data_IF_990621113263
#
_entry.id   IF_990621113263
#
_cell.length_a   1.000
_cell.length_b   1.000
_cell.length_c   1.000
_cell.angle_alpha   90.00
_cell.angle_beta   90.00
_cell.angle_gamma   90.00
#
_symmetry.space_group_name_H-M   'P 1'
#
loop_
_entity.id
_entity.type
_entity.pdbx_description
1 polymer ?
#
# COMPACT_ATOMS: atom_id res chain seq x y z
N UNK A 1 14.19 -6.44 20.62
CA UNK A 1 12.34 -6.09 20.67
C UNK A 1 12.49 -6.11 19.18
N UNK A 2 11.22 -6.45 18.80
CA UNK A 2 11.10 -6.01 17.50
C UNK A 2 10.34 -4.69 17.20
N UNK A 3 10.42 -4.06 16.60
CA UNK A 3 9.80 -2.82 16.64
C UNK A 3 8.50 -2.93 15.95
N UNK A 4 7.70 -2.38 16.66
CA UNK A 4 6.42 -2.32 16.55
C UNK A 4 5.78 -1.96 15.58
N UNK A 5 6.42 -1.56 14.62
CA UNK A 5 5.95 -1.19 13.07
C UNK A 5 5.43 -2.69 12.49
N UNK A 6 4.55 -2.84 11.85
CA UNK A 6 4.39 -3.53 10.79
C UNK A 6 4.27 -2.77 9.42
N UNK A 7 4.89 -3.62 8.27
CA UNK A 7 4.27 -3.20 7.17
C UNK A 7 3.19 -3.65 6.35
N UNK A 8 2.49 -3.13 5.76
CA UNK A 8 1.10 -4.03 5.01
C UNK A 8 0.82 -3.24 3.81
N UNK A 9 1.02 -4.48 2.75
CA UNK A 9 0.92 -3.91 1.27
C UNK A 9 -0.73 -4.80 1.01
N UNK A 10 -1.28 -3.62 0.65
CA UNK A 10 -2.63 -3.66 0.50
C UNK A 10 -2.83 -3.53 -0.98
N UNK A 11 -4.09 -4.56 -1.74
CA UNK A 11 -3.68 -5.08 -2.89
C UNK A 11 -5.50 -5.10 -3.10
N UNK A 12 -6.29 -5.24 -4.27
CA UNK A 12 -7.34 -5.28 -4.92
C UNK A 12 -7.58 -4.57 -6.23
N UNK A 13 -8.86 -5.15 -6.51
CA UNK A 13 -9.19 -4.66 -8.00
C UNK A 13 -9.43 -2.92 -7.50
N UNK A 14 -9.57 -2.33 -8.61
CA UNK A 14 -9.95 -0.62 -8.64
C UNK A 14 -11.22 -0.52 -8.02
N UNK A 15 -11.82 0.58 -7.06
CA UNK A 15 -12.65 0.61 -6.48
C UNK A 15 -13.15 -0.23 -5.18
N UNK A 16 -12.18 -1.44 -5.19
CA UNK A 16 -12.98 -2.63 -4.04
C UNK A 16 -12.34 -1.74 -2.69
N UNK A 17 -11.91 -0.55 -2.35
CA UNK A 17 -11.78 0.14 -0.94
C UNK A 17 -10.85 0.20 -0.21
N UNK A 18 -9.49 0.02 -1.21
CA UNK A 18 -8.46 -0.17 -0.33
C UNK A 18 -7.99 1.17 0.47
N UNK A 19 -8.01 2.50 -0.42
CA UNK A 19 -8.10 3.38 0.07
C UNK A 19 -9.36 3.81 1.32
N UNK A 20 -10.17 3.74 1.37
CA UNK A 20 -11.10 3.61 2.60
C UNK A 20 -10.76 2.89 3.60
N UNK A 21 -10.09 1.27 3.59
CA UNK A 21 -10.28 0.90 4.45
C UNK A 21 -8.24 1.33 5.31
N UNK A 22 -7.85 1.85 4.34
CA UNK A 22 -6.69 1.81 5.39
C UNK A 22 -7.20 3.23 5.94
N UNK A 23 -7.88 4.61 5.56
CA UNK A 23 -8.17 5.08 6.05
C UNK A 23 -8.84 5.16 7.71
N UNK A 24 -9.56 4.28 7.76
CA UNK A 24 -10.72 3.65 8.68
C UNK A 24 -9.17 3.08 9.19
N UNK A 25 -8.39 2.62 9.28
CA UNK A 25 -7.20 2.52 9.78
C UNK A 25 -6.57 3.08 10.82
N UNK A 26 -6.27 4.28 9.70
CA UNK A 26 -5.65 5.70 9.97
C UNK A 26 -6.32 6.72 11.04
N UNK A 27 -7.48 6.53 10.70
CA UNK A 27 -8.24 7.38 12.04
C UNK A 27 -8.37 6.74 13.26
N UNK A 28 -7.94 5.25 12.99
CA UNK A 28 -8.04 4.54 14.72
C UNK A 28 -6.74 4.76 15.31
N UNK A 29 -5.89 4.79 14.40
CA UNK A 29 -4.62 4.72 15.24
C UNK A 29 -3.83 6.01 14.81
N UNK A 30 -4.26 6.91 14.35
CA UNK A 30 -3.59 8.71 14.02
C UNK A 30 -2.43 8.43 13.11
N UNK A 31 -1.50 9.49 14.51
CA UNK A 31 -0.50 9.20 13.76
C UNK A 31 0.86 8.25 13.80
N UNK A 32 0.14 7.15 14.13
CA UNK A 32 0.87 5.66 14.29
C UNK A 32 0.64 5.18 12.88
N UNK A 33 -0.15 5.66 11.93
CA UNK A 33 -0.33 5.29 10.76
C UNK A 33 -0.29 5.63 9.71
N UNK A 34 1.16 5.73 8.65
CA UNK A 34 1.40 6.01 7.51
C UNK A 34 0.72 5.36 6.24
N UNK A 35 0.49 6.10 4.70
CA UNK A 35 0.67 5.41 3.83
C UNK A 35 1.42 5.87 2.60
N UNK A 36 1.82 4.89 2.09
CA UNK A 36 2.53 5.17 0.94
C UNK A 36 2.42 4.40 -0.64
N UNK A 37 2.55 4.94 -1.78
CA UNK A 37 2.07 4.36 -2.77
C UNK A 37 3.82 3.85 -3.40
N UNK A 38 4.52 2.89 -4.17
CA UNK A 38 5.18 2.57 -4.72
C UNK A 38 5.55 3.54 -6.45
N UNK A 39 4.23 4.22 -6.34
CA UNK A 39 3.92 5.90 -7.83
C UNK A 39 4.36 6.65 -6.89
N UNK A 40 4.55 7.36 -5.50
CA UNK A 40 4.26 8.78 -5.12
C UNK A 40 5.34 9.31 -5.59
N UNK A 41 6.86 8.43 -5.37
CA UNK A 41 8.17 9.52 -6.10
C UNK A 41 7.87 9.83 -7.27
N UNK A 42 7.57 8.53 -8.02
CA UNK A 42 7.23 8.98 -9.71
C UNK A 42 6.06 9.95 -9.99
N UNK A 43 5.41 10.00 -9.34
CA UNK A 43 3.80 11.60 -9.44
C UNK A 43 4.72 12.53 -8.97
N UNK A 44 5.84 12.61 -7.93
CA UNK A 44 6.79 13.79 -7.64
C UNK A 44 7.51 14.39 -8.83
N UNK A 45 8.34 13.29 -9.12
CA UNK A 45 9.44 13.56 -10.51
C UNK A 45 8.61 13.74 -11.64
N UNK A 46 7.53 13.19 -11.96
CA UNK A 46 6.16 14.24 -13.10
C UNK A 46 5.83 15.10 -12.88
N UNK A 47 5.26 15.86 -11.70
CA UNK A 47 5.10 16.89 -11.06
C UNK A 47 5.83 18.45 -11.50
N UNK A 48 7.07 17.80 -10.97
CA UNK A 48 8.61 18.65 -10.30
C UNK A 48 9.11 18.83 -11.97
N UNK A 49 8.83 17.61 -12.73
CA UNK A 49 10.41 18.04 -13.95
C UNK A 49 9.62 17.48 -15.24
N UNK A 50 8.58 17.28 -15.19
CA UNK A 50 7.96 16.77 -16.61
C UNK A 50 6.65 17.83 -16.51
N UNK A 51 6.29 18.50 -15.89
CA UNK A 51 5.17 19.66 -15.34
C UNK A 51 4.09 18.85 -15.31
N UNK A 52 3.46 17.58 -15.15
CA UNK A 52 2.15 16.78 -14.97
C UNK A 52 1.44 17.66 -14.40
N UNK A 53 0.24 17.70 -14.73
CA UNK A 53 -0.89 18.49 -14.42
C UNK A 53 -1.78 17.72 -13.38
N UNK A 54 -1.43 16.87 -12.99
CA UNK A 54 -2.17 15.32 -11.75
C UNK A 54 -3.27 15.04 -12.79
N UNK A 55 -3.43 15.36 -13.70
CA UNK A 55 -4.72 14.47 -14.83
C UNK A 55 -4.74 13.10 -14.79
N UNK A 56 -5.45 12.33 -14.98
CA UNK A 56 -5.26 10.64 -14.56
C UNK A 56 -5.87 10.35 -16.28
N UNK A 57 -5.78 11.27 -17.43
CA UNK A 57 -5.89 10.28 -18.64
C UNK A 57 -4.69 9.42 -19.06
N UNK A 58 -5.19 8.89 -20.52
CA UNK A 58 -4.54 7.75 -21.17
C UNK A 58 -3.14 7.93 -21.26
N UNK A 59 -3.12 9.28 -21.41
CA UNK A 59 -1.60 9.92 -21.84
C UNK A 59 -0.83 9.75 -20.28
N UNK A 60 -1.87 10.17 -19.64
CA UNK A 60 -0.63 10.64 -18.27
C UNK A 60 -0.69 9.28 -17.64
N UNK A 61 -1.30 8.03 -17.18
CA UNK A 61 -1.19 7.09 -17.59
C UNK A 61 -0.41 6.18 -17.83
N UNK A 62 -0.27 6.20 -18.78
CA UNK A 62 1.03 5.75 -19.68
C UNK A 62 2.42 5.86 -19.20
N UNK A 63 2.40 7.77 -19.26
CA UNK A 63 3.68 8.42 -19.14
C UNK A 63 4.35 7.95 -17.69
N UNK A 64 3.24 8.12 -16.87
CA UNK A 64 3.62 7.25 -15.02
C UNK A 64 4.05 5.73 -15.17
N UNK A 65 3.25 4.97 -15.82
CA UNK A 65 3.63 3.54 -16.02
C UNK A 65 5.01 3.52 -16.26
N UNK A 66 5.46 3.99 -17.52
CA UNK A 66 6.57 4.14 -18.63
C UNK A 66 7.96 4.67 -17.60
N UNK A 67 7.41 5.50 -16.59
CA UNK A 67 8.36 6.55 -15.68
C UNK A 67 8.70 5.86 -14.75
N UNK A 68 7.56 5.10 -14.21
CA UNK A 68 8.11 3.92 -13.12
C UNK A 68 9.07 2.39 -13.52
N UNK A 69 8.74 2.11 -14.87
CA UNK A 69 9.43 1.38 -15.47
C UNK A 69 10.51 1.24 -15.73
N UNK A 70 10.89 2.68 -16.00
CA UNK A 70 12.54 3.22 -16.59
C UNK A 70 12.98 3.21 -14.87
N UNK A 71 12.36 4.09 -13.70
CA UNK A 71 13.83 4.21 -12.42
C UNK A 71 13.30 2.77 -11.91
N UNK A 72 12.56 1.65 -11.99
CA UNK A 72 13.08 0.80 -11.35
C UNK A 72 13.67 -0.33 -12.14
N UNK A 73 13.78 -0.41 -13.51
CA UNK A 73 14.73 -0.87 -14.13
C UNK A 73 16.89 -0.32 -13.83
N UNK A 74 16.28 0.99 -13.75
CA UNK A 74 17.44 2.00 -13.71
C UNK A 74 18.34 1.76 -12.67
N UNK A 75 17.71 1.49 -11.16
CA UNK A 75 17.97 1.79 -10.49
C UNK A 75 16.86 1.27 -8.88
N UNK A 76 16.11 0.34 -9.17
CA UNK A 76 15.14 0.10 -8.06
C UNK A 76 14.63 1.25 -6.96
N UNK A 77 14.36 2.28 -8.00
CA UNK A 77 14.01 3.68 -7.23
C UNK A 77 12.79 3.70 -6.38
N UNK A 78 11.37 3.09 -7.19
CA UNK A 78 10.20 2.98 -5.97
C UNK A 78 10.14 2.00 -5.11
N UNK A 79 11.15 1.32 -5.42
CA UNK A 79 10.67 -0.01 -4.36
C UNK A 79 12.17 0.82 -3.00
N UNK A 80 12.85 0.98 -3.16
CA UNK A 80 14.19 2.07 -2.50
C UNK A 80 13.81 3.31 -1.75
N UNK A 81 12.53 4.34 -2.62
CA UNK A 81 11.97 5.32 -1.80
C UNK A 81 10.83 4.33 -0.35
N UNK A 82 10.19 3.87 -0.77
CA UNK A 82 9.87 2.99 0.59
C UNK A 82 10.43 2.47 1.75
N UNK A 83 11.74 1.78 1.14
CA UNK A 83 12.73 0.91 2.20
C UNK A 83 13.08 2.29 3.57
N UNK A 84 13.55 3.35 1.88
CA UNK A 84 14.30 4.75 2.74
C UNK A 84 13.02 5.45 3.75
N UNK A 85 12.18 5.93 2.98
CA UNK A 85 10.77 6.20 4.31
C UNK A 85 10.71 5.21 5.24
N UNK A 86 10.59 4.06 5.46
CA UNK A 86 10.50 3.22 6.75
C UNK A 86 11.50 3.51 7.49
N UNK A 87 13.02 3.44 6.91
CA UNK A 87 14.07 3.62 7.63
C UNK A 87 14.20 4.86 8.07
N UNK A 88 13.73 6.18 7.38
CA UNK A 88 13.72 7.47 7.90
C UNK A 88 12.44 7.51 9.50
N UNK A 89 11.92 7.00 8.89
CA UNK A 89 10.23 6.87 9.57
C UNK A 89 10.90 5.99 11.15
N UNK A 90 11.27 4.85 11.04
CA UNK A 90 11.74 4.14 12.21
C UNK A 90 12.69 4.75 13.10
N UNK A 91 13.63 5.73 12.69
CA UNK A 91 14.43 6.19 13.50
C UNK A 91 14.01 7.42 14.14
N UNK A 92 12.42 8.30 13.49
CA UNK A 92 11.81 9.10 14.32
C UNK A 92 10.99 8.54 15.47
N UNK A 93 10.85 7.08 15.08
CA UNK A 93 9.92 6.55 16.22
C UNK A 93 11.10 6.28 17.48
N UNK A 94 12.31 6.23 16.78
CA UNK A 94 13.08 5.83 18.18
C UNK A 94 13.81 7.42 18.98
N UNK A 95 13.96 8.07 17.75
CA UNK A 95 13.94 9.72 18.46
C UNK A 95 13.18 10.03 19.65
N UNK A 96 11.94 9.44 18.97
CA UNK A 96 10.65 10.58 20.05
C UNK A 96 10.75 8.94 21.31
N UNK A 97 11.19 8.09 21.20
CA UNK A 97 11.15 6.87 22.19
C UNK A 97 9.74 6.47 22.20
N UNK A 98 8.87 6.49 21.18
CA UNK A 98 7.42 5.78 21.08
C UNK A 98 7.69 4.55 20.15
N UNK A 99 8.96 3.52 19.65
CA UNK A 99 9.10 2.56 19.17
C UNK A 99 8.32 1.03 19.69
N UNK A 100 7.77 1.37 20.89
CA UNK A 100 7.51 0.33 21.11
C UNK A 100 6.05 0.28 21.21
N UNK A 101 5.26 1.62 20.64
CA UNK A 101 3.95 1.82 20.39
C UNK A 101 3.29 0.70 19.49
N UNK A 102 2.43 0.16 19.01
CA UNK A 102 2.04 -0.09 17.21
C UNK A 102 1.94 0.78 16.48
N UNK A 103 2.92 0.80 15.30
CA UNK A 103 3.05 1.11 13.98
C UNK A 103 2.47 0.58 12.97
N UNK A 104 2.04 1.02 12.04
CA UNK A 104 1.78 0.54 10.41
C UNK A 104 2.04 1.55 9.34
N UNK A 105 3.06 0.83 8.29
CA UNK A 105 3.52 1.63 7.13
C UNK A 105 2.33 0.73 6.28
N UNK A 106 1.08 1.33 5.62
CA UNK A 106 0.11 1.04 4.26
C UNK A 106 1.34 0.78 3.14
N UNK A 107 1.57 0.25 2.27
CA UNK A 107 2.11 0.42 0.86
C UNK A 107 1.37 -0.26 -0.06
N UNK A 108 0.91 0.75 -0.68
CA UNK A 108 -0.37 -0.01 -2.03
C UNK A 108 0.56 0.18 -3.16
N UNK A 109 0.78 -1.45 -3.61
CA UNK A 109 1.84 -1.99 -4.65
C UNK A 109 0.97 -3.37 -5.39
N UNK A 110 0.81 -3.17 -6.96
CA UNK A 110 -0.24 -3.91 -7.74
C UNK A 110 0.50 -5.19 -8.38
N UNK A 111 2.20 -4.53 -8.43
CA UNK A 111 2.58 -5.88 -9.21
C UNK A 111 2.94 -7.43 -8.13
N UNK A 112 2.58 -8.19 -8.60
CA UNK A 112 2.62 -9.34 -7.85
C UNK A 112 3.96 -9.51 -7.30
N UNK A 113 5.13 -9.04 -8.41
CA UNK A 113 7.07 -9.13 -8.33
C UNK A 113 7.07 -8.05 -6.83
N UNK A 114 6.44 -6.86 -7.16
CA UNK A 114 6.98 -6.23 -5.92
C UNK A 114 6.46 -6.54 -4.49
N UNK A 115 5.11 -7.18 -4.73
CA UNK A 115 4.64 -8.03 -3.52
C UNK A 115 4.96 -8.85 -3.10
N UNK A 116 5.42 -9.80 -3.51
CA UNK A 116 6.36 -10.31 -3.30
C UNK A 116 7.92 -10.66 -2.43
N UNK A 117 8.38 -9.13 -3.49
CA UNK A 117 9.89 -8.69 -2.83
C UNK A 117 9.32 -7.82 -1.44
N UNK A 118 8.48 -7.35 -1.51
CA UNK A 118 8.28 -6.34 0.00
C UNK A 118 8.04 -7.96 1.38
N UNK A 119 7.20 -8.94 0.92
CA UNK A 119 7.20 -9.65 1.91
C UNK A 119 8.21 -10.72 2.05
N UNK A 120 9.14 -10.43 1.36
CA UNK A 120 10.65 -11.52 1.31
C UNK A 120 11.49 -10.86 2.02
N UNK A 121 11.41 -8.97 1.88
CA UNK A 121 12.86 -8.68 2.09
C UNK A 121 12.05 -7.46 3.44
N UNK A 122 11.08 -7.30 3.94
CA UNK A 122 10.90 -6.25 4.29
C UNK A 122 9.23 -7.02 5.57
N UNK A 123 9.52 -8.54 5.08
CA UNK A 123 8.55 -8.86 6.59
C UNK A 123 6.88 -8.64 5.96
N UNK A 124 6.46 -8.28 5.24
CA UNK A 124 5.64 -7.33 4.82
C UNK A 124 4.43 -8.35 4.97
N UNK A 125 3.27 -7.87 5.62
CA UNK A 125 2.10 -8.88 5.66
C UNK A 125 1.27 -7.91 4.12
N UNK A 126 1.00 -9.06 3.68
CA UNK A 126 -0.22 -8.83 2.78
C UNK A 126 -1.88 -9.14 2.51
N UNK A 127 -2.63 -8.08 1.90
CA UNK A 127 -4.14 -7.59 2.38
C UNK A 127 -4.75 -7.74 0.61
N UNK A 128 -5.63 -8.75 1.09
CA UNK A 128 -6.39 -7.98 -0.27
C UNK A 128 -8.21 -7.81 0.16
N UNK A 129 -8.37 -6.87 -0.55
CA UNK A 129 -9.61 -6.21 -0.22
C UNK A 129 -10.52 -6.38 -1.39
N UNK A 130 -11.50 -7.56 -1.02
CA UNK A 130 -12.83 -8.20 -2.20
C UNK A 130 -13.78 -7.13 -2.38
N UNK A 131 -14.04 -6.74 -3.60
CA UNK A 131 -15.39 -6.59 -3.60
C UNK A 131 -16.01 -6.78 -5.01
N UNK A 132 -17.10 -7.79 -4.90
CA UNK A 132 -17.46 -8.13 -6.03
C UNK A 132 -18.02 -7.79 -7.12
N UNK A 133 -18.70 -6.63 -6.69
CA UNK A 133 -18.73 -5.32 -8.42
C UNK A 133 -17.45 -4.84 -8.91
N UNK A 134 -16.36 -4.84 -7.42
CA UNK A 134 -15.25 -4.18 -8.33
C UNK A 134 -14.66 -5.21 -9.23
N UNK A 135 -14.86 -6.62 -9.18
CA UNK A 135 -13.77 -7.49 -9.60
C UNK A 135 -14.82 -7.92 -10.53
N UNK A 136 -15.74 -7.85 -11.33
CA UNK A 136 -16.85 -7.83 -11.77
C UNK A 136 -16.58 -7.03 -13.37
N UNK A 137 -15.99 -5.23 -12.81
CA UNK A 137 -15.57 -4.58 -13.88
C UNK A 137 -14.35 -4.72 -14.35
N UNK A 138 -14.80 -4.97 -15.36
CA UNK A 138 -13.57 -4.95 -16.99
C UNK A 138 -12.54 -3.90 -16.79
N UNK A 139 -11.21 -4.62 -15.94
CA UNK A 139 -10.05 -4.18 -16.32
C UNK A 139 -8.94 -3.93 -17.39
N UNK A 140 -8.95 -2.24 -17.74
CA UNK A 140 -7.67 -2.20 -18.61
C UNK A 140 -6.92 -1.89 -18.51
N UNK A 141 -5.90 -2.43 -17.35
CA UNK A 141 -4.87 -2.54 -16.76
C UNK A 141 -4.03 -3.71 -16.41
N UNK A 142 -2.94 -4.21 -17.30
CA UNK A 142 -1.99 -5.50 -17.01
C UNK A 142 -2.07 -5.97 -15.07
N UNK A 143 -1.64 -4.94 -14.68
CA UNK A 143 -1.62 -5.18 -13.19
C UNK A 143 -2.83 -5.09 -12.31
N UNK A 144 -3.81 -4.72 -12.75
CA UNK A 144 -5.37 -5.19 -11.93
C UNK A 144 -5.29 -6.43 -12.36
N UNK A 145 -5.01 -7.15 -13.90
CA UNK A 145 -5.47 -8.20 -13.93
C UNK A 145 -4.90 -9.21 -13.34
N UNK A 146 -3.64 -9.00 -12.28
CA UNK A 146 -2.61 -10.00 -12.08
C UNK A 146 -2.97 -10.02 -10.38
N UNK A 147 -3.99 -9.07 -9.72
CA UNK A 147 -4.55 -8.73 -8.76
C UNK A 147 -4.59 -10.64 -7.55
N UNK A 148 -5.49 -10.68 -7.94
CA UNK A 148 -5.99 -12.15 -7.69
C UNK A 148 -4.90 -13.90 -8.21
N UNK A 149 -3.52 -13.31 -8.70
CA UNK A 149 -2.64 -14.17 -8.50
C UNK A 149 -1.75 -14.54 -7.68
N UNK A 150 -1.54 -13.29 -6.69
CA UNK A 150 -0.63 -14.01 -5.34
C UNK A 150 -1.46 -14.35 -4.28
N UNK A 151 -0.97 -14.78 -3.39
CA UNK A 151 -1.28 -15.27 -1.91
C UNK A 151 -1.13 -14.33 -1.66
N UNK A 152 -2.00 -14.35 -0.52
CA UNK A 152 -1.98 -13.22 0.62
C UNK A 152 -2.38 -13.58 1.47
N UNK A 153 -2.01 -12.84 2.90
CA UNK A 153 -1.69 -13.62 4.28
C UNK A 153 -3.19 -12.98 4.79
N UNK A 154 -4.34 -11.94 4.36
CA UNK A 154 -5.59 -11.69 4.52
C UNK A 154 -6.79 -11.34 3.48
N UNK A 155 -7.67 -11.67 3.82
CA UNK A 155 -8.17 -11.38 2.88
C UNK A 155 -9.55 -10.85 3.56
N UNK A 156 -10.20 -9.37 2.87
CA UNK A 156 -10.64 -8.76 3.28
C UNK A 156 -12.10 -8.41 2.72
N UNK A 157 -13.29 -8.88 2.75
CA UNK A 157 -14.77 -8.79 2.34
C UNK A 157 -15.17 -7.37 2.50
N UNK A 158 -15.33 -6.60 1.29
CA UNK A 158 -16.09 -5.39 1.42
C UNK A 158 -17.40 -5.07 0.67
N UNK A 159 -17.95 -6.16 0.68
CA UNK A 159 -19.50 -6.36 -0.12
C UNK A 159 -20.70 -5.38 1.23
N UNK A 160 -20.18 -5.21 1.90
CA UNK A 160 -21.21 -4.58 2.95
C UNK A 160 -20.96 -2.53 2.88
N UNK A 161 -21.29 -2.52 3.96
CA UNK A 161 -21.52 -0.84 4.43
C UNK A 161 -20.13 -0.43 4.69
N UNK A 162 -19.84 0.68 4.94
CA UNK A 162 -18.65 1.70 5.54
C UNK A 162 -18.54 1.14 6.98
N UNK A 163 -19.51 0.92 7.83
CA UNK A 163 -19.32 0.32 8.87
C UNK A 163 -18.81 -1.06 9.29
N UNK A 164 -19.19 -1.66 8.47
CA UNK A 164 -18.85 -3.21 8.26
C UNK A 164 -17.21 -3.38 8.23
N UNK A 165 -17.07 -2.08 7.03
CA UNK A 165 -15.41 -2.19 6.82
C UNK A 165 -14.70 -1.63 7.48
N UNK A 166 -15.35 -0.62 8.24
CA UNK A 166 -14.59 -0.40 9.82
C UNK A 166 -14.46 -0.91 11.02
N UNK A 167 -15.96 -2.12 11.11
CA UNK A 167 -14.97 -3.01 12.05
C UNK A 167 -14.30 -4.21 11.40
N UNK A 168 -14.18 -4.49 10.19
CA UNK A 168 -13.14 -5.23 9.77
C UNK A 168 -11.55 -4.66 9.81
N UNK A 169 -11.69 -3.85 9.54
CA UNK A 169 -10.54 -2.64 9.89
C UNK A 169 -9.76 -2.86 11.13
N UNK A 170 -10.88 -2.92 12.34
CA UNK A 170 -11.19 -2.87 13.87
C UNK A 170 -9.97 -4.60 13.84
N UNK A 171 -10.80 -5.22 13.71
CA UNK A 171 -10.36 -6.65 13.74
C UNK A 171 -9.36 -7.11 12.73
N UNK A 172 -9.13 -6.39 12.40
CA UNK A 172 -7.34 -6.65 11.24
C UNK A 172 -6.44 -6.24 12.36
N UNK A 173 -6.63 -5.11 12.59
CA UNK A 173 -5.37 -4.17 13.54
C UNK A 173 -5.57 -4.91 14.94
N UNK A 174 -6.63 -5.60 15.42
CA UNK A 174 -6.24 -5.99 16.93
C UNK A 174 -5.44 -7.56 16.33
N UNK A 175 -5.83 -8.48 15.36
CA UNK A 175 -5.35 -9.63 14.46
C UNK A 175 -3.48 -9.07 14.47
N UNK A 176 -3.16 -8.05 14.06
CA UNK A 176 -2.08 -8.05 13.36
C UNK A 176 -0.91 -7.62 14.51
N UNK A 177 -1.61 -7.13 15.56
CA UNK A 177 -1.15 -6.55 17.11
C UNK A 177 -1.01 -7.44 18.15
N UNK A 178 -2.48 -7.98 18.43
CA UNK A 178 -2.27 -8.78 19.27
C UNK A 178 -1.50 -10.35 19.48
N UNK A 179 -0.66 -10.34 18.99
CA UNK A 179 0.00 -11.82 18.69
C UNK A 179 0.85 -11.93 20.00
N UNK A 180 0.31 -12.53 20.93
CA UNK A 180 0.67 -13.02 22.02
C UNK A 180 1.81 -14.16 21.70
#
# INVERSE_FOLDING_TARGET
>A
MESGLKIVIVNGAPGSGKTSFEELCQDKMGDYCQMRSTVDLVKEIALIYANWDGKKDLKSRKFLSDLKDLLSQFNDVPFRDIVRFKDVWEDELDMYNVKEHPHILFVDSREPEEIMRFKRELGAITVLIRRSDAEMAKTSNHADANVLNCEYDYEIDNNGSLDDLSAKADEFLNLIFDKN
#
